data_IF_557471825150
#
_entry.id   IF_557471825150
#
_cell.length_a   1.000
_cell.length_b   1.000
_cell.length_c   1.000
_cell.angle_alpha   90.00
_cell.angle_beta   90.00
_cell.angle_gamma   90.00
#
_symmetry.space_group_name_H-M   'P 1'
#
loop_
_entity.id
_entity.type
_entity.pdbx_description
1 polymer ?
2 water ?
#
# COMPACT_ATOMS: atom_id res chain seq x y z
N UNK A 1 28.76 29.31 -36.47
CA UNK A 1 29.95 29.62 -37.24
C UNK A 1 31.23 29.51 -36.44
N UNK A 2 32.35 29.95 -37.06
CA UNK A 2 33.70 29.93 -36.49
C UNK A 2 33.76 30.60 -35.11
N UNK A 3 33.14 31.79 -34.96
CA UNK A 3 33.11 32.55 -33.71
C UNK A 3 32.38 31.81 -32.59
N UNK A 4 31.29 31.14 -32.94
CA UNK A 4 30.46 30.39 -31.99
C UNK A 4 31.22 29.20 -31.42
N UNK A 5 31.88 28.41 -32.29
CA UNK A 5 32.65 27.25 -31.86
C UNK A 5 33.94 27.69 -31.15
N UNK A 6 34.57 28.82 -31.53
CA UNK A 6 35.77 29.28 -30.83
C UNK A 6 35.42 29.67 -29.39
N UNK A 7 34.24 30.31 -29.19
CA UNK A 7 33.70 30.70 -27.89
C UNK A 7 33.47 29.46 -27.02
N UNK A 8 32.90 28.40 -27.63
CA UNK A 8 32.59 27.13 -26.99
C UNK A 8 33.85 26.42 -26.50
N UNK A 9 34.89 26.37 -27.34
CA UNK A 9 36.18 25.75 -27.04
C UNK A 9 36.91 26.51 -25.91
N UNK A 10 36.80 27.86 -25.91
CA UNK A 10 37.43 28.73 -24.91
C UNK A 10 36.69 28.60 -23.58
N UNK A 11 35.35 28.51 -23.61
CA UNK A 11 34.52 28.33 -22.41
C UNK A 11 34.76 26.95 -21.79
N UNK A 12 35.06 25.96 -22.63
CA UNK A 12 35.33 24.57 -22.25
C UNK A 12 36.64 24.43 -21.49
N UNK A 13 37.67 25.22 -21.87
CA UNK A 13 38.99 25.23 -21.23
C UNK A 13 38.84 25.77 -19.81
N UNK A 14 37.99 26.78 -19.64
CA UNK A 14 37.68 27.42 -18.36
C UNK A 14 37.02 26.39 -17.45
N UNK A 15 36.04 25.65 -17.98
CA UNK A 15 35.32 24.64 -17.19
C UNK A 15 36.22 23.42 -16.91
N UNK A 16 37.05 23.00 -17.90
CA UNK A 16 37.99 21.87 -17.76
C UNK A 16 39.00 22.17 -16.64
N UNK A 17 39.50 23.41 -16.59
CA UNK A 17 40.46 23.83 -15.57
C UNK A 17 39.85 23.81 -14.18
N UNK A 18 38.61 24.29 -14.04
CA UNK A 18 37.92 24.27 -12.75
C UNK A 18 37.66 22.80 -12.33
N UNK A 19 37.20 21.96 -13.29
CA UNK A 19 36.90 20.56 -13.02
C UNK A 19 38.14 19.82 -12.57
N UNK A 20 39.30 20.07 -13.25
CA UNK A 20 40.58 19.44 -12.95
C UNK A 20 41.09 19.81 -11.56
N UNK A 21 40.82 21.04 -11.12
CA UNK A 21 41.14 21.52 -9.78
C UNK A 21 40.28 20.80 -8.72
N UNK A 22 39.02 20.51 -9.06
CA UNK A 22 38.12 19.79 -8.14
C UNK A 22 38.54 18.33 -8.02
N UNK A 23 38.95 17.69 -9.14
CA UNK A 23 39.42 16.30 -9.20
C UNK A 23 40.74 16.18 -8.41
N UNK A 24 41.66 17.16 -8.57
CA UNK A 24 42.94 17.21 -7.85
C UNK A 24 42.73 17.37 -6.33
N UNK A 25 41.79 18.27 -5.91
CA UNK A 25 41.40 18.47 -4.50
C UNK A 25 40.85 17.16 -3.88
N UNK A 26 40.14 16.37 -4.67
CA UNK A 26 39.58 15.06 -4.25
C UNK A 26 40.71 13.99 -4.29
N UNK A 27 41.60 14.06 -3.28
CA UNK A 27 42.78 13.22 -3.17
C UNK A 27 42.43 11.74 -3.11
N UNK A 28 41.39 11.37 -2.35
CA UNK A 28 40.94 9.98 -2.21
C UNK A 28 40.04 9.54 -3.38
N UNK A 29 39.81 10.44 -4.38
CA UNK A 29 39.01 10.25 -5.59
C UNK A 29 37.61 9.73 -5.24
N UNK A 30 37.02 10.30 -4.18
CA UNK A 30 35.68 9.94 -3.63
C UNK A 30 34.54 10.28 -4.62
N UNK A 31 34.72 11.33 -5.45
CA UNK A 31 33.70 11.81 -6.40
C UNK A 31 34.10 11.65 -7.87
N UNK A 32 35.24 11.00 -8.14
CA UNK A 32 35.75 10.83 -9.48
C UNK A 32 34.91 9.88 -10.31
N UNK A 33 34.36 8.85 -9.68
CA UNK A 33 33.62 7.83 -10.38
C UNK A 33 32.23 7.58 -9.80
N UNK A 34 31.30 7.02 -10.63
CA UNK A 34 29.97 6.69 -10.09
C UNK A 34 30.09 5.75 -8.90
N UNK A 35 29.22 5.96 -7.92
CA UNK A 35 29.23 5.09 -6.74
C UNK A 35 28.91 3.64 -7.21
N UNK A 36 29.73 2.68 -6.76
CA UNK A 36 29.51 1.28 -7.12
C UNK A 36 28.41 0.72 -6.26
N UNK A 37 27.28 0.39 -6.90
CA UNK A 37 26.06 -0.16 -6.31
C UNK A 37 26.32 -1.56 -5.74
N UNK A 38 27.36 -2.25 -6.19
CA UNK A 38 27.74 -3.58 -5.67
C UNK A 38 28.34 -3.48 -4.24
N UNK A 39 28.95 -2.34 -3.91
CA UNK A 39 29.53 -2.09 -2.59
C UNK A 39 28.57 -1.25 -1.71
N UNK A 40 27.72 -0.43 -2.37
CA UNK A 40 26.76 0.47 -1.74
C UNK A 40 25.35 0.14 -2.38
N UNK A 41 24.73 -0.99 -1.96
CA UNK A 41 23.47 -1.46 -2.60
C UNK A 41 22.28 -0.48 -2.67
N UNK A 42 22.10 0.34 -1.62
CA UNK A 42 20.97 1.24 -1.46
C UNK A 42 21.23 2.66 -1.97
N UNK A 43 22.40 2.92 -2.58
CA UNK A 43 22.73 4.26 -3.05
C UNK A 43 21.68 4.88 -3.98
N UNK A 44 21.21 4.13 -4.99
CA UNK A 44 20.24 4.69 -5.94
C UNK A 44 18.81 4.65 -5.36
N UNK A 45 18.62 4.04 -4.20
CA UNK A 45 17.33 4.05 -3.51
C UNK A 45 17.15 5.44 -2.87
N UNK A 46 18.30 6.05 -2.53
CA UNK A 46 18.44 7.35 -1.84
C UNK A 46 18.72 8.50 -2.81
N UNK A 47 19.62 8.29 -3.80
CA UNK A 47 20.05 9.33 -4.73
C UNK A 47 19.31 9.21 -6.09
N UNK A 48 18.50 10.24 -6.42
CA UNK A 48 17.73 10.28 -7.67
C UNK A 48 18.60 10.71 -8.85
N UNK A 49 19.52 11.68 -8.65
CA UNK A 49 20.35 12.16 -9.74
C UNK A 49 21.83 11.95 -9.41
N UNK A 50 22.39 10.75 -9.66
CA UNK A 50 23.82 10.56 -9.34
C UNK A 50 24.71 11.31 -10.31
N UNK A 51 25.88 11.76 -9.82
CA UNK A 51 26.82 12.53 -10.61
C UNK A 51 28.20 12.31 -10.06
N UNK A 52 29.19 12.34 -10.97
CA UNK A 52 30.61 12.20 -10.64
C UNK A 52 31.41 13.01 -11.63
N UNK A 53 32.67 13.25 -11.30
CA UNK A 53 33.62 14.03 -12.09
C UNK A 53 33.96 13.37 -13.45
N UNK A 54 33.98 12.03 -13.55
CA UNK A 54 34.24 11.35 -14.84
C UNK A 54 33.05 11.60 -15.79
N UNK A 55 31.82 11.56 -15.28
CA UNK A 55 30.63 11.87 -16.06
C UNK A 55 30.73 13.30 -16.57
N UNK A 56 31.09 14.25 -15.68
CA UNK A 56 31.24 15.67 -15.99
C UNK A 56 32.28 15.89 -17.08
N UNK A 57 33.40 15.12 -17.03
CA UNK A 57 34.49 15.15 -18.02
C UNK A 57 33.94 14.73 -19.40
N UNK A 58 33.08 13.68 -19.41
CA UNK A 58 32.46 13.13 -20.62
C UNK A 58 31.49 14.17 -21.21
N UNK A 59 30.81 14.96 -20.36
CA UNK A 59 29.88 16.02 -20.77
C UNK A 59 30.65 17.17 -21.44
N UNK A 60 31.81 17.55 -20.85
CA UNK A 60 32.67 18.59 -21.41
C UNK A 60 33.19 18.19 -22.79
N UNK A 61 33.57 16.90 -22.93
CA UNK A 61 34.11 16.29 -24.16
C UNK A 61 33.10 16.40 -25.31
N UNK A 62 31.80 16.34 -24.99
CA UNK A 62 30.72 16.42 -25.95
C UNK A 62 30.17 17.83 -26.07
N UNK A 63 30.79 18.80 -25.34
CA UNK A 63 30.39 20.22 -25.27
C UNK A 63 28.91 20.34 -24.77
N UNK A 64 28.51 19.41 -23.89
CA UNK A 64 27.15 19.32 -23.33
C UNK A 64 26.80 20.53 -22.43
N UNK A 65 27.78 21.17 -21.79
CA UNK A 65 27.56 22.35 -20.94
C UNK A 65 27.54 23.58 -21.82
N UNK A 66 26.40 24.28 -21.85
CA UNK A 66 26.26 25.48 -22.67
C UNK A 66 26.08 26.73 -21.79
N UNK A 67 26.20 26.57 -20.45
CA UNK A 67 26.14 27.67 -19.48
C UNK A 67 26.97 27.30 -18.25
N UNK A 68 27.42 28.31 -17.47
CA UNK A 68 28.18 28.06 -16.25
C UNK A 68 27.29 27.36 -15.25
N UNK A 69 25.99 27.70 -15.26
CA UNK A 69 25.02 27.11 -14.35
C UNK A 69 24.82 25.63 -14.54
N UNK A 70 24.97 25.16 -15.79
CA UNK A 70 24.84 23.74 -16.10
C UNK A 70 26.00 22.99 -15.47
N UNK A 71 27.20 23.61 -15.50
CA UNK A 71 28.40 23.05 -14.90
C UNK A 71 28.22 23.01 -13.37
N UNK A 72 27.95 24.19 -12.75
CA UNK A 72 27.78 24.37 -11.30
C UNK A 72 26.71 23.45 -10.75
N UNK A 73 25.59 23.26 -11.48
CA UNK A 73 24.52 22.35 -11.08
C UNK A 73 25.08 20.94 -10.78
N UNK A 74 25.96 20.41 -11.67
CA UNK A 74 26.53 19.07 -11.48
C UNK A 74 27.51 18.99 -10.35
N UNK A 75 28.26 20.07 -10.10
CA UNK A 75 29.24 20.16 -8.99
C UNK A 75 28.49 20.06 -7.68
N UNK A 76 27.45 20.89 -7.52
CA UNK A 76 26.67 20.95 -6.29
C UNK A 76 25.83 19.70 -6.09
N UNK A 77 25.50 18.99 -7.16
CA UNK A 77 24.76 17.72 -7.15
C UNK A 77 25.69 16.67 -6.55
N UNK A 78 26.97 16.68 -6.91
CA UNK A 78 27.93 15.71 -6.39
C UNK A 78 28.06 15.89 -4.89
N UNK A 79 28.20 17.17 -4.44
CA UNK A 79 28.36 17.56 -3.05
C UNK A 79 27.09 17.23 -2.25
N UNK A 80 25.93 17.65 -2.76
CA UNK A 80 24.67 17.46 -2.05
C UNK A 80 24.23 16.01 -2.06
N UNK A 81 24.65 15.21 -3.05
CA UNK A 81 24.34 13.77 -3.04
C UNK A 81 25.08 13.14 -1.89
N UNK A 82 26.31 13.61 -1.63
CA UNK A 82 27.16 13.13 -0.56
C UNK A 82 26.55 13.45 0.82
N UNK A 83 25.99 14.65 1.00
CA UNK A 83 25.34 15.05 2.26
C UNK A 83 24.06 14.25 2.49
N UNK A 84 23.31 13.97 1.40
CA UNK A 84 22.06 13.24 1.40
C UNK A 84 22.32 11.78 1.76
N UNK A 85 23.31 11.16 1.13
CA UNK A 85 23.53 9.74 1.34
C UNK A 85 24.25 9.42 2.66
N UNK A 86 25.41 10.03 2.90
CA UNK A 86 26.28 9.72 4.01
C UNK A 86 25.92 10.41 5.32
N UNK A 87 26.30 9.74 6.43
CA UNK A 87 26.12 10.25 7.77
C UNK A 87 27.20 11.28 8.05
N UNK A 88 26.90 12.36 8.83
CA UNK A 88 27.88 13.43 9.04
C UNK A 88 29.14 12.99 9.79
N UNK A 89 29.08 11.82 10.44
CA UNK A 89 30.19 11.23 11.19
C UNK A 89 31.22 10.57 10.25
N UNK A 90 30.88 10.41 8.94
CA UNK A 90 31.78 9.75 7.98
C UNK A 90 32.75 10.77 7.35
N UNK A 91 33.86 10.28 6.80
CA UNK A 91 34.87 11.11 6.20
C UNK A 91 34.33 11.61 4.86
N UNK A 92 33.49 10.79 4.17
CA UNK A 92 32.85 11.16 2.90
C UNK A 92 32.16 12.49 3.07
N UNK A 93 31.35 12.64 4.12
CA UNK A 93 30.63 13.87 4.47
C UNK A 93 31.58 15.04 4.69
N UNK A 94 32.71 14.83 5.38
CA UNK A 94 33.73 15.87 5.65
C UNK A 94 34.42 16.26 4.36
N UNK A 95 34.72 15.26 3.50
CA UNK A 95 35.29 15.46 2.16
C UNK A 95 34.38 16.36 1.29
N UNK A 96 33.05 16.20 1.42
CA UNK A 96 32.07 16.98 0.68
C UNK A 96 32.06 18.41 1.20
N UNK A 97 32.14 18.58 2.52
CA UNK A 97 32.19 19.92 3.12
C UNK A 97 33.44 20.67 2.70
N UNK A 98 34.60 19.96 2.61
CA UNK A 98 35.88 20.54 2.23
C UNK A 98 35.91 20.95 0.75
N UNK A 99 35.35 20.12 -0.16
CA UNK A 99 35.32 20.44 -1.59
C UNK A 99 34.34 21.58 -1.82
N UNK A 100 33.26 21.65 -1.01
CA UNK A 100 32.31 22.73 -1.12
C UNK A 100 32.97 24.05 -0.69
N UNK A 101 33.81 24.01 0.35
CA UNK A 101 34.53 25.19 0.87
C UNK A 101 35.57 25.63 -0.17
N UNK A 102 36.30 24.68 -0.73
CA UNK A 102 37.29 24.91 -1.78
C UNK A 102 36.62 25.48 -3.05
N UNK A 103 35.53 24.85 -3.52
CA UNK A 103 34.77 25.29 -4.70
C UNK A 103 34.28 26.73 -4.52
N UNK A 104 33.74 27.08 -3.34
CA UNK A 104 33.21 28.40 -3.07
C UNK A 104 34.30 29.46 -3.04
N UNK A 105 35.57 29.05 -2.81
CA UNK A 105 36.70 29.97 -2.84
C UNK A 105 37.11 30.28 -4.28
N UNK A 106 36.78 29.39 -5.22
CA UNK A 106 37.16 29.48 -6.64
C UNK A 106 36.08 30.02 -7.56
N UNK A 107 34.82 29.57 -7.37
CA UNK A 107 33.69 29.72 -8.29
C UNK A 107 33.42 31.14 -8.81
N UNK A 108 33.52 32.18 -7.96
CA UNK A 108 33.20 33.55 -8.35
C UNK A 108 34.15 34.05 -9.45
N UNK A 109 35.47 33.82 -9.29
CA UNK A 109 36.54 34.17 -10.23
C UNK A 109 36.43 33.32 -11.54
N UNK A 110 36.13 32.01 -11.44
CA UNK A 110 36.00 31.15 -12.63
C UNK A 110 34.75 31.53 -13.45
N UNK A 111 33.66 31.91 -12.77
CA UNK A 111 32.39 32.30 -13.38
C UNK A 111 32.56 33.58 -14.20
N UNK A 112 33.37 34.53 -13.69
CA UNK A 112 33.67 35.79 -14.39
C UNK A 112 34.41 35.47 -15.71
N UNK A 113 35.55 34.73 -15.62
CA UNK A 113 36.36 34.29 -16.79
C UNK A 113 35.47 33.64 -17.84
N UNK A 114 34.44 32.90 -17.38
CA UNK A 114 33.51 32.19 -18.26
C UNK A 114 32.64 33.19 -19.03
N UNK A 115 32.07 34.17 -18.33
CA UNK A 115 31.16 35.18 -18.88
C UNK A 115 31.84 36.15 -19.83
N UNK A 116 33.10 36.54 -19.54
CA UNK A 116 33.85 37.51 -20.35
C UNK A 116 34.01 37.07 -21.81
N UNK A 117 34.04 35.76 -22.07
CA UNK A 117 34.22 35.16 -23.39
C UNK A 117 33.06 35.58 -24.36
N UNK A 118 31.77 35.56 -23.88
CA UNK A 118 30.60 35.96 -24.67
C UNK A 118 30.51 37.49 -24.84
N UNK B 1 -7.99 -22.71 29.98
CA UNK B 1 -6.81 -21.87 29.95
C UNK B 1 -6.65 -21.09 28.65
N UNK B 2 -5.49 -20.43 28.50
CA UNK B 2 -5.11 -19.61 27.35
C UNK B 2 -5.30 -20.35 26.01
N UNK B 3 -4.85 -21.61 25.92
CA UNK B 3 -4.95 -22.43 24.70
C UNK B 3 -6.40 -22.71 24.33
N UNK B 4 -7.25 -22.98 25.34
CA UNK B 4 -8.65 -23.31 25.14
C UNK B 4 -9.40 -22.12 24.55
N UNK B 5 -9.20 -20.91 25.14
CA UNK B 5 -9.87 -19.70 24.68
C UNK B 5 -9.30 -19.26 23.32
N UNK B 6 -8.00 -19.47 23.05
CA UNK B 6 -7.42 -19.07 21.75
C UNK B 6 -8.03 -19.93 20.64
N UNK B 7 -8.24 -21.23 20.91
CA UNK B 7 -8.87 -22.19 20.00
C UNK B 7 -10.31 -21.77 19.70
N UNK B 8 -11.05 -21.36 20.75
CA UNK B 8 -12.42 -20.90 20.67
C UNK B 8 -12.57 -19.66 19.79
N UNK B 9 -11.69 -18.66 20.01
CA UNK B 9 -11.66 -17.40 19.26
C UNK B 9 -11.33 -17.64 17.77
N UNK B 10 -10.42 -18.60 17.48
CA UNK B 10 -9.99 -18.97 16.14
C UNK B 10 -11.10 -19.72 15.41
N UNK B 11 -11.80 -20.62 16.12
CA UNK B 11 -12.94 -21.39 15.59
C UNK B 11 -14.14 -20.48 15.30
N UNK B 12 -14.28 -19.42 16.10
CA UNK B 12 -15.34 -18.43 15.99
C UNK B 12 -15.20 -17.57 14.74
N UNK B 13 -13.94 -17.24 14.34
CA UNK B 13 -13.62 -16.46 13.16
C UNK B 13 -14.01 -17.25 11.91
N UNK B 14 -13.78 -18.56 11.94
CA UNK B 14 -14.10 -19.49 10.87
C UNK B 14 -15.64 -19.54 10.70
N UNK B 15 -16.38 -19.64 11.81
CA UNK B 15 -17.83 -19.69 11.74
C UNK B 15 -18.42 -18.33 11.37
N UNK B 16 -17.83 -17.20 11.87
CA UNK B 16 -18.26 -15.83 11.56
C UNK B 16 -18.12 -15.57 10.05
N UNK B 17 -17.01 -16.01 9.46
CA UNK B 17 -16.75 -15.84 8.03
C UNK B 17 -17.77 -16.61 7.19
N UNK B 18 -18.11 -17.86 7.59
CA UNK B 18 -19.10 -18.64 6.85
C UNK B 18 -20.47 -17.98 7.00
N UNK B 19 -20.82 -17.54 8.23
CA UNK B 19 -22.10 -16.90 8.50
C UNK B 19 -22.27 -15.63 7.69
N UNK B 20 -21.22 -14.81 7.61
CA UNK B 20 -21.18 -13.55 6.87
C UNK B 20 -21.38 -13.75 5.37
N UNK B 21 -20.87 -14.89 4.84
CA UNK B 21 -21.02 -15.30 3.44
C UNK B 21 -22.49 -15.69 3.19
N UNK B 22 -23.16 -16.32 4.19
CA UNK B 22 -24.55 -16.72 4.06
C UNK B 22 -25.45 -15.49 4.11
N UNK B 23 -25.15 -14.51 5.00
CA UNK B 23 -25.87 -13.25 5.14
C UNK B 23 -25.74 -12.43 3.84
N UNK B 24 -24.53 -12.37 3.26
CA UNK B 24 -24.24 -11.66 2.01
C UNK B 24 -24.98 -12.31 0.80
N UNK B 25 -25.05 -13.67 0.75
CA UNK B 25 -25.80 -14.40 -0.28
C UNK B 25 -27.31 -14.08 -0.19
N UNK B 26 -27.82 -13.87 1.03
CA UNK B 26 -29.22 -13.52 1.28
C UNK B 26 -29.43 -12.01 1.02
N UNK B 27 -29.44 -11.63 -0.27
CA UNK B 27 -29.52 -10.25 -0.72
C UNK B 27 -30.78 -9.54 -0.22
N UNK B 28 -31.94 -10.23 -0.27
CA UNK B 28 -33.22 -9.69 0.17
C UNK B 28 -33.40 -9.78 1.71
N UNK B 29 -32.36 -10.31 2.42
CA UNK B 29 -32.30 -10.48 3.88
C UNK B 29 -33.55 -11.24 4.41
N UNK B 30 -33.95 -12.29 3.67
CA UNK B 30 -35.12 -13.14 3.94
C UNK B 30 -34.94 -13.93 5.27
N UNK B 31 -33.69 -14.30 5.62
CA UNK B 31 -33.35 -15.11 6.80
C UNK B 31 -32.53 -14.37 7.85
N UNK B 32 -32.32 -13.06 7.67
CA UNK B 32 -31.50 -12.26 8.56
C UNK B 32 -32.16 -12.06 9.89
N UNK B 33 -33.49 -11.93 9.90
CA UNK B 33 -34.23 -11.64 11.12
C UNK B 33 -35.38 -12.60 11.36
N UNK B 34 -35.82 -12.73 12.65
CA UNK B 34 -36.96 -13.61 12.94
C UNK B 34 -38.19 -13.19 12.14
N UNK B 35 -38.97 -14.18 11.70
CA UNK B 35 -40.19 -13.91 10.95
C UNK B 35 -41.14 -13.10 11.83
N UNK B 36 -41.65 -11.98 11.29
CA UNK B 36 -42.57 -11.11 12.00
C UNK B 36 -43.95 -11.73 11.97
N UNK B 37 -44.40 -12.18 13.15
CA UNK B 37 -45.71 -12.81 13.39
C UNK B 37 -46.87 -11.83 13.10
N UNK B 38 -46.60 -10.51 13.12
CA UNK B 38 -47.58 -9.48 12.80
C UNK B 38 -47.95 -9.49 11.31
N UNK B 39 -47.02 -9.91 10.43
CA UNK B 39 -47.22 -9.96 9.00
C UNK B 39 -47.52 -11.40 8.55
N UNK B 40 -47.04 -12.39 9.33
CA UNK B 40 -47.18 -13.83 9.08
C UNK B 40 -47.79 -14.46 10.36
N UNK B 41 -49.13 -14.26 10.58
CA UNK B 41 -49.77 -14.67 11.83
C UNK B 41 -49.64 -16.13 12.29
N UNK B 42 -49.70 -17.07 11.34
CA UNK B 42 -49.69 -18.51 11.59
C UNK B 42 -48.29 -19.16 11.56
N UNK B 43 -47.22 -18.35 11.41
CA UNK B 43 -45.86 -18.87 11.33
C UNK B 43 -45.48 -19.80 12.50
N UNK B 44 -45.72 -19.36 13.75
CA UNK B 44 -45.33 -20.18 14.91
C UNK B 44 -46.31 -21.31 15.18
N UNK B 45 -47.45 -21.33 14.47
CA UNK B 45 -48.41 -22.42 14.56
C UNK B 45 -47.83 -23.62 13.81
N UNK B 46 -46.99 -23.32 12.77
CA UNK B 46 -46.36 -24.25 11.84
C UNK B 46 -44.91 -24.55 12.23
N UNK B 47 -44.11 -23.52 12.61
CA UNK B 47 -42.68 -23.67 12.92
C UNK B 47 -42.41 -23.76 14.43
N UNK B 48 -41.88 -24.92 14.85
CA UNK B 48 -41.58 -25.21 16.27
C UNK B 48 -40.26 -24.58 16.74
N UNK B 49 -39.21 -24.62 15.89
CA UNK B 49 -37.90 -24.08 16.23
C UNK B 49 -37.51 -22.99 15.23
N UNK B 50 -37.98 -21.73 15.43
CA UNK B 50 -37.58 -20.67 14.48
C UNK B 50 -36.11 -20.29 14.66
N UNK B 51 -35.46 -19.90 13.56
CA UNK B 51 -34.05 -19.53 13.55
C UNK B 51 -33.81 -18.51 12.46
N UNK B 52 -32.81 -17.64 12.68
CA UNK B 52 -32.41 -16.60 11.73
C UNK B 52 -30.93 -16.33 11.94
N UNK B 53 -30.32 -15.63 10.99
CA UNK B 53 -28.90 -15.26 10.98
C UNK B 53 -28.51 -14.27 12.08
N UNK B 54 -29.41 -13.37 12.48
CA UNK B 54 -29.12 -12.44 13.59
C UNK B 54 -29.03 -13.23 14.89
N UNK B 55 -29.90 -14.21 15.09
CA UNK B 55 -29.86 -15.09 16.28
C UNK B 55 -28.54 -15.83 16.30
N UNK B 56 -28.14 -16.40 15.16
CA UNK B 56 -26.88 -17.13 14.99
C UNK B 56 -25.67 -16.25 15.32
N UNK B 57 -25.71 -14.97 14.90
CA UNK B 57 -24.65 -13.97 15.16
C UNK B 57 -24.53 -13.74 16.67
N UNK B 58 -25.68 -13.66 17.36
CA UNK B 58 -25.78 -13.45 18.80
C UNK B 58 -25.18 -14.65 19.55
N UNK B 59 -25.41 -15.88 19.01
CA UNK B 59 -24.85 -17.14 19.55
C UNK B 59 -23.31 -17.15 19.44
N UNK B 60 -22.79 -16.71 18.28
CA UNK B 60 -21.34 -16.64 18.06
C UNK B 60 -20.67 -15.66 19.02
N UNK B 61 -21.32 -14.50 19.23
CA UNK B 61 -20.87 -13.43 20.11
C UNK B 61 -20.71 -13.92 21.57
N UNK B 62 -21.57 -14.88 21.98
CA UNK B 62 -21.56 -15.46 23.32
C UNK B 62 -20.75 -16.76 23.36
N UNK B 63 -20.12 -17.14 22.21
CA UNK B 63 -19.33 -18.36 22.02
C UNK B 63 -20.20 -19.61 22.31
N UNK B 64 -21.51 -19.52 22.03
CA UNK B 64 -22.49 -20.58 22.27
C UNK B 64 -22.25 -21.84 21.40
N UNK B 65 -21.64 -21.69 20.20
CA UNK B 65 -21.31 -22.82 19.32
C UNK B 65 -20.01 -23.42 19.74
N UNK B 66 -20.03 -24.69 20.17
CA UNK B 66 -18.83 -25.40 20.62
C UNK B 66 -18.47 -26.56 19.68
N UNK B 67 -19.21 -26.69 18.56
CA UNK B 67 -18.94 -27.68 17.51
C UNK B 67 -19.42 -27.13 16.16
N UNK B 68 -18.89 -27.66 15.03
CA UNK B 68 -19.31 -27.22 13.71
C UNK B 68 -20.76 -27.67 13.50
N UNK B 69 -21.08 -28.85 14.06
CA UNK B 69 -22.41 -29.46 14.00
C UNK B 69 -23.47 -28.52 14.57
N UNK B 70 -23.18 -27.83 15.68
CA UNK B 70 -24.09 -26.90 16.33
C UNK B 70 -24.41 -25.73 15.41
N UNK B 71 -23.39 -25.27 14.67
CA UNK B 71 -23.51 -24.20 13.71
C UNK B 71 -24.40 -24.66 12.55
N UNK B 72 -24.02 -25.79 11.90
CA UNK B 72 -24.70 -26.37 10.75
C UNK B 72 -26.15 -26.69 11.04
N UNK B 73 -26.45 -27.19 12.26
CA UNK B 73 -27.83 -27.46 12.70
C UNK B 73 -28.73 -26.20 12.51
N UNK B 74 -28.24 -25.01 12.91
CA UNK B 74 -29.03 -23.77 12.80
C UNK B 74 -29.19 -23.29 11.38
N UNK B 75 -28.17 -23.52 10.53
CA UNK B 75 -28.20 -23.16 9.10
C UNK B 75 -29.32 -23.95 8.43
N UNK B 76 -29.30 -25.26 8.62
CA UNK B 76 -30.25 -26.18 8.00
C UNK B 76 -31.65 -26.05 8.59
N UNK B 77 -31.77 -25.55 9.83
CA UNK B 77 -33.04 -25.26 10.50
C UNK B 77 -33.68 -24.07 9.80
N UNK B 78 -32.90 -23.03 9.45
CA UNK B 78 -33.39 -21.83 8.76
C UNK B 78 -33.97 -22.26 7.40
N UNK B 79 -33.22 -23.10 6.68
CA UNK B 79 -33.56 -23.57 5.35
C UNK B 79 -34.81 -24.46 5.41
N UNK B 80 -34.80 -25.46 6.30
CA UNK B 80 -35.88 -26.41 6.42
C UNK B 80 -37.14 -25.79 7.00
N UNK B 81 -37.03 -24.71 7.82
CA UNK B 81 -38.21 -24.02 8.31
C UNK B 81 -38.89 -23.35 7.15
N UNK B 82 -38.11 -22.84 6.19
CA UNK B 82 -38.61 -22.17 5.00
C UNK B 82 -39.36 -23.14 4.09
N UNK B 83 -38.84 -24.39 3.93
CA UNK B 83 -39.50 -25.41 3.12
C UNK B 83 -40.79 -25.88 3.76
N UNK B 84 -40.80 -25.99 5.11
CA UNK B 84 -41.93 -26.42 5.91
C UNK B 84 -43.03 -25.38 5.85
N UNK B 85 -42.69 -24.10 6.03
CA UNK B 85 -43.72 -23.08 6.07
C UNK B 85 -44.25 -22.68 4.69
N UNK B 86 -43.35 -22.32 3.77
CA UNK B 86 -43.73 -21.77 2.48
C UNK B 86 -44.07 -22.77 1.40
N UNK B 87 -44.96 -22.33 0.49
CA UNK B 87 -45.41 -23.09 -0.68
C UNK B 87 -44.25 -23.04 -1.69
N UNK B 88 -43.98 -24.16 -2.46
CA UNK B 88 -42.86 -24.14 -3.40
C UNK B 88 -42.98 -23.10 -4.53
N UNK B 89 -44.18 -22.56 -4.72
CA UNK B 89 -44.51 -21.54 -5.71
C UNK B 89 -44.04 -20.14 -5.25
N UNK B 90 -43.63 -20.00 -3.98
CA UNK B 90 -43.21 -18.70 -3.43
C UNK B 90 -41.73 -18.46 -3.65
N UNK B 91 -41.37 -17.17 -3.58
CA UNK B 91 -40.04 -16.64 -3.77
C UNK B 91 -39.12 -17.14 -2.64
N UNK B 92 -39.66 -17.17 -1.41
CA UNK B 92 -39.03 -17.60 -0.17
C UNK B 92 -38.47 -19.02 -0.35
N UNK B 93 -39.31 -19.95 -0.81
CA UNK B 93 -38.96 -21.35 -1.06
C UNK B 93 -37.77 -21.47 -2.03
N UNK B 94 -37.81 -20.70 -3.13
CA UNK B 94 -36.75 -20.64 -4.14
C UNK B 94 -35.50 -20.13 -3.46
N UNK B 95 -35.61 -19.04 -2.70
CA UNK B 95 -34.43 -18.53 -2.01
C UNK B 95 -33.80 -19.55 -0.98
N UNK B 96 -34.59 -20.39 -0.35
CA UNK B 96 -34.09 -21.39 0.56
C UNK B 96 -33.31 -22.45 -0.21
N UNK B 97 -33.81 -22.84 -1.40
CA UNK B 97 -33.12 -23.82 -2.22
C UNK B 97 -31.77 -23.29 -2.71
N UNK B 98 -31.68 -21.98 -3.04
CA UNK B 98 -30.46 -21.35 -3.53
C UNK B 98 -29.41 -21.24 -2.43
N UNK B 99 -29.81 -20.86 -1.20
CA UNK B 99 -28.87 -20.74 -0.07
C UNK B 99 -28.40 -22.14 0.35
N UNK B 100 -29.27 -23.15 0.20
CA UNK B 100 -28.90 -24.53 0.51
C UNK B 100 -27.86 -25.03 -0.51
N UNK B 101 -28.02 -24.66 -1.79
CA UNK B 101 -27.10 -25.03 -2.86
C UNK B 101 -25.75 -24.33 -2.65
N UNK B 102 -25.79 -23.04 -2.33
CA UNK B 102 -24.62 -22.23 -2.02
C UNK B 102 -23.88 -22.78 -0.78
N UNK B 103 -24.62 -23.04 0.31
CA UNK B 103 -24.05 -23.57 1.56
C UNK B 103 -23.35 -24.90 1.32
N UNK B 104 -23.97 -25.80 0.52
CA UNK B 104 -23.41 -27.13 0.24
C UNK B 104 -22.13 -27.04 -0.60
N UNK B 105 -21.95 -25.93 -1.32
CA UNK B 105 -20.73 -25.70 -2.10
C UNK B 105 -19.58 -25.28 -1.17
N UNK B 106 -19.90 -24.67 -0.02
CA UNK B 106 -18.92 -24.14 0.92
C UNK B 106 -18.58 -25.04 2.10
N UNK B 107 -19.61 -25.63 2.78
CA UNK B 107 -19.47 -26.34 4.05
C UNK B 107 -18.30 -27.34 4.13
N UNK B 108 -17.94 -28.01 3.02
CA UNK B 108 -16.86 -28.99 2.97
C UNK B 108 -15.53 -28.34 3.36
N UNK B 109 -15.18 -27.24 2.66
CA UNK B 109 -13.96 -26.47 2.84
C UNK B 109 -13.92 -25.79 4.25
N UNK B 110 -15.09 -25.37 4.77
CA UNK B 110 -15.15 -24.66 6.05
C UNK B 110 -15.09 -25.63 7.24
N UNK B 111 -15.71 -26.82 7.14
CA UNK B 111 -15.70 -27.87 8.19
C UNK B 111 -14.25 -28.31 8.50
N UNK B 112 -13.44 -28.55 7.44
CA UNK B 112 -12.02 -28.91 7.46
C UNK B 112 -11.25 -27.80 8.21
N UNK B 113 -11.40 -26.54 7.73
CA UNK B 113 -10.82 -25.31 8.28
C UNK B 113 -11.15 -25.16 9.78
N UNK B 114 -12.35 -25.64 10.21
CA UNK B 114 -12.80 -25.60 11.59
C UNK B 114 -12.09 -26.64 12.45
N UNK B 115 -12.11 -27.93 12.00
CA UNK B 115 -11.56 -29.06 12.75
C UNK B 115 -10.03 -29.05 12.82
N UNK B 116 -9.35 -28.46 11.83
CA UNK B 116 -7.88 -28.43 11.77
C UNK B 116 -7.25 -27.47 12.80
N UNK B 117 -8.06 -26.57 13.41
CA UNK B 117 -7.61 -25.64 14.46
C UNK B 117 -8.46 -25.82 15.74
N UNK C 1 -7.63 5.39 29.13
CA UNK C 1 -8.63 4.65 29.88
C UNK C 1 -9.55 3.85 29.01
N UNK C 2 -10.59 3.24 29.62
CA UNK C 2 -11.58 2.37 28.96
C UNK C 2 -12.21 3.02 27.74
N UNK C 3 -12.64 4.30 27.85
CA UNK C 3 -13.29 5.04 26.75
C UNK C 3 -12.35 5.25 25.59
N UNK C 4 -11.07 5.53 25.88
CA UNK C 4 -10.04 5.80 24.86
C UNK C 4 -9.81 4.57 24.02
N UNK C 5 -9.60 3.40 24.68
CA UNK C 5 -9.33 2.16 23.99
C UNK C 5 -10.60 1.65 23.27
N UNK C 6 -11.80 1.87 23.82
CA UNK C 6 -13.02 1.43 23.14
C UNK C 6 -13.20 2.21 21.83
N UNK C 7 -12.88 3.52 21.85
CA UNK C 7 -12.94 4.41 20.69
C UNK C 7 -11.95 3.95 19.62
N UNK C 8 -10.73 3.58 20.05
CA UNK C 8 -9.66 3.08 19.19
C UNK C 8 -10.05 1.79 18.47
N UNK C 9 -10.61 0.83 19.22
CA UNK C 9 -11.05 -0.47 18.71
C UNK C 9 -12.21 -0.32 17.72
N UNK C 10 -13.13 0.64 17.98
CA UNK C 10 -14.29 0.93 17.13
C UNK C 10 -13.84 1.60 15.85
N UNK C 11 -12.89 2.55 15.95
CA UNK C 11 -12.33 3.25 14.79
C UNK C 11 -11.51 2.29 13.90
N UNK C 12 -10.89 1.28 14.52
CA UNK C 12 -10.09 0.27 13.87
C UNK C 12 -10.91 -0.66 13.01
N UNK C 13 -12.14 -1.00 13.46
CA UNK C 13 -13.09 -1.85 12.75
C UNK C 13 -13.53 -1.16 11.47
N UNK C 14 -13.74 0.17 11.54
CA UNK C 14 -14.15 1.03 10.44
C UNK C 14 -13.04 1.01 9.40
N UNK C 15 -11.77 1.18 9.83
CA UNK C 15 -10.63 1.21 8.91
C UNK C 15 -10.37 -0.19 8.34
N UNK C 16 -10.49 -1.25 9.16
CA UNK C 16 -10.30 -2.65 8.73
C UNK C 16 -11.34 -3.02 7.64
N UNK C 17 -12.58 -2.57 7.79
CA UNK C 17 -13.64 -2.83 6.81
C UNK C 17 -13.36 -2.12 5.48
N UNK C 18 -12.89 -0.87 5.53
CA UNK C 18 -12.53 -0.14 4.32
C UNK C 18 -11.32 -0.83 3.65
N UNK C 19 -10.31 -1.19 4.45
CA UNK C 19 -9.10 -1.83 3.95
C UNK C 19 -9.43 -3.16 3.26
N UNK C 20 -10.30 -3.97 3.89
CA UNK C 20 -10.74 -5.27 3.39
C UNK C 20 -11.49 -5.17 2.05
N UNK C 21 -12.20 -4.06 1.85
CA UNK C 21 -12.91 -3.73 0.61
C UNK C 21 -11.90 -3.38 -0.47
N UNK C 22 -10.80 -2.71 -0.11
CA UNK C 22 -9.76 -2.35 -1.07
C UNK C 22 -8.97 -3.58 -1.48
N UNK C 23 -8.67 -4.49 -0.53
CA UNK C 23 -7.97 -5.76 -0.77
C UNK C 23 -8.83 -6.65 -1.68
N UNK C 24 -10.16 -6.71 -1.41
CA UNK C 24 -11.12 -7.53 -2.19
C UNK C 24 -11.26 -6.97 -3.62
N UNK C 25 -11.32 -5.62 -3.81
CA UNK C 25 -11.34 -4.97 -5.12
C UNK C 25 -10.08 -5.33 -5.93
N UNK C 26 -8.91 -5.46 -5.24
CA UNK C 26 -7.62 -5.81 -5.87
C UNK C 26 -7.57 -7.34 -6.09
N UNK C 27 -8.33 -7.80 -7.11
CA UNK C 27 -8.49 -9.21 -7.46
C UNK C 27 -7.17 -9.88 -7.82
N UNK C 28 -6.29 -9.18 -8.56
CA UNK C 28 -4.99 -9.69 -8.96
C UNK C 28 -3.93 -9.49 -7.86
N UNK C 29 -4.34 -8.95 -6.68
CA UNK C 29 -3.53 -8.70 -5.48
C UNK C 29 -2.24 -7.91 -5.83
N UNK C 30 -2.38 -6.91 -6.71
CA UNK C 30 -1.29 -6.07 -7.23
C UNK C 30 -0.66 -5.22 -6.11
N UNK C 31 -1.46 -4.81 -5.10
CA UNK C 31 -1.05 -3.95 -3.98
C UNK C 31 -1.06 -4.61 -2.62
N UNK C 32 -1.33 -5.91 -2.57
CA UNK C 32 -1.42 -6.66 -1.33
C UNK C 32 -0.10 -6.81 -0.62
N UNK C 33 0.98 -6.92 -1.39
CA UNK C 33 2.30 -7.16 -0.84
C UNK C 33 3.36 -6.20 -1.36
N UNK C 34 4.47 -6.01 -0.58
CA UNK C 34 5.56 -5.16 -1.05
C UNK C 34 6.09 -5.65 -2.39
N UNK C 35 6.44 -4.68 -3.25
CA UNK C 35 6.98 -5.01 -4.56
C UNK C 35 8.29 -5.79 -4.36
N UNK C 36 8.42 -6.95 -5.03
CA UNK C 36 9.61 -7.76 -4.97
C UNK C 36 10.70 -7.15 -5.83
N UNK C 37 11.74 -6.63 -5.16
CA UNK C 37 12.91 -5.97 -5.74
C UNK C 37 13.74 -6.96 -6.60
N UNK C 38 13.58 -8.26 -6.37
CA UNK C 38 14.27 -9.30 -7.14
C UNK C 38 13.71 -9.41 -8.57
N UNK C 39 12.43 -9.05 -8.76
CA UNK C 39 11.76 -9.09 -10.06
C UNK C 39 11.65 -7.68 -10.66
N UNK C 40 11.68 -6.66 -9.79
CA UNK C 40 11.57 -5.24 -10.16
C UNK C 40 12.80 -4.53 -9.50
N UNK C 41 14.03 -4.71 -10.09
CA UNK C 41 15.28 -4.22 -9.44
C UNK C 41 15.35 -2.72 -9.09
N UNK C 42 14.80 -1.86 -9.93
CA UNK C 42 14.89 -0.40 -9.81
C UNK C 42 13.71 0.22 -9.07
N UNK C 43 12.78 -0.59 -8.52
CA UNK C 43 11.61 -0.06 -7.85
C UNK C 43 11.94 0.96 -6.74
N UNK C 44 12.88 0.63 -5.83
CA UNK C 44 13.20 1.55 -4.73
C UNK C 44 14.12 2.69 -5.18
N UNK C 45 14.61 2.64 -6.43
CA UNK C 45 15.43 3.71 -6.98
C UNK C 45 14.47 4.86 -7.34
N UNK C 46 13.21 4.49 -7.67
CA UNK C 46 12.11 5.35 -8.11
C UNK C 46 11.15 5.69 -6.96
N UNK C 47 10.77 4.70 -6.12
CA UNK C 47 9.79 4.88 -5.04
C UNK C 47 10.45 5.11 -3.67
N UNK C 48 10.21 6.28 -3.09
CA UNK C 48 10.80 6.68 -1.79
C UNK C 48 10.06 6.09 -0.60
N UNK C 49 8.72 6.04 -0.68
CA UNK C 49 7.92 5.52 0.42
C UNK C 49 7.06 4.37 -0.07
N UNK C 50 7.60 3.13 -0.11
CA UNK C 50 6.77 2.01 -0.61
C UNK C 50 5.68 1.67 0.41
N UNK C 51 4.54 1.21 -0.07
CA UNK C 51 3.41 0.87 0.77
C UNK C 51 2.59 -0.20 0.08
N UNK C 52 1.97 -1.08 0.88
CA UNK C 52 1.11 -2.15 0.42
C UNK C 52 0.06 -2.38 1.50
N UNK C 53 -0.99 -3.11 1.15
CA UNK C 53 -2.12 -3.46 2.01
C UNK C 53 -1.75 -4.37 3.17
N UNK C 54 -0.77 -5.29 3.01
CA UNK C 54 -0.34 -6.14 4.13
C UNK C 54 0.36 -5.25 5.18
N UNK C 55 1.19 -4.28 4.76
CA UNK C 55 1.84 -3.34 5.67
C UNK C 55 0.76 -2.58 6.45
N UNK C 56 -0.24 -2.06 5.74
CA UNK C 56 -1.37 -1.32 6.31
C UNK C 56 -2.14 -2.14 7.32
N UNK C 57 -2.33 -3.45 7.04
CA UNK C 57 -2.98 -4.41 7.94
C UNK C 57 -2.18 -4.56 9.25
N UNK C 58 -0.83 -4.61 9.13
CA UNK C 58 0.10 -4.73 10.26
C UNK C 58 0.04 -3.46 11.11
N UNK C 59 -0.14 -2.28 10.47
CA UNK C 59 -0.27 -0.99 11.16
C UNK C 59 -1.57 -0.93 11.96
N UNK C 60 -2.68 -1.44 11.37
CA UNK C 60 -3.97 -1.48 12.06
C UNK C 60 -3.91 -2.38 13.30
N UNK C 61 -3.23 -3.53 13.17
CA UNK C 61 -3.03 -4.53 14.22
C UNK C 61 -2.29 -3.93 15.44
N UNK C 62 -1.40 -2.98 15.20
CA UNK C 62 -0.63 -2.29 16.23
C UNK C 62 -1.30 -0.99 16.66
N UNK C 63 -2.50 -0.68 16.09
CA UNK C 63 -3.28 0.56 16.31
C UNK C 63 -2.43 1.80 15.95
N UNK C 64 -1.56 1.67 14.95
CA UNK C 64 -0.64 2.71 14.49
C UNK C 64 -1.37 3.92 13.86
N UNK C 65 -2.56 3.71 13.28
CA UNK C 65 -3.36 4.79 12.69
C UNK C 65 -4.18 5.45 13.80
N UNK C 66 -3.94 6.73 14.04
CA UNK C 66 -4.66 7.47 15.08
C UNK C 66 -5.55 8.57 14.48
N UNK C 67 -5.64 8.62 13.14
CA UNK C 67 -6.50 9.55 12.40
C UNK C 67 -6.89 8.92 11.07
N UNK C 68 -8.03 9.38 10.47
CA UNK C 68 -8.46 8.86 9.19
C UNK C 68 -7.44 9.26 8.13
N UNK C 69 -6.87 10.47 8.34
CA UNK C 69 -5.88 11.06 7.44
C UNK C 69 -4.67 10.19 7.29
N UNK C 70 -4.21 9.53 8.38
CA UNK C 70 -3.06 8.62 8.41
C UNK C 70 -3.32 7.39 7.59
N UNK C 71 -4.58 6.90 7.65
CA UNK C 71 -5.01 5.75 6.87
C UNK C 71 -5.00 6.11 5.38
N UNK C 72 -5.72 7.20 5.02
CA UNK C 72 -5.89 7.70 3.66
C UNK C 72 -4.57 8.00 3.00
N UNK C 73 -3.62 8.57 3.77
CA UNK C 73 -2.27 8.86 3.26
C UNK C 73 -1.62 7.57 2.66
N UNK C 74 -1.72 6.41 3.36
CA UNK C 74 -1.13 5.16 2.88
C UNK C 74 -1.84 4.59 1.67
N UNK C 75 -3.19 4.79 1.58
CA UNK C 75 -4.00 4.34 0.43
C UNK C 75 -3.53 5.08 -0.83
N UNK C 76 -3.45 6.41 -0.73
CA UNK C 76 -3.09 7.26 -1.86
C UNK C 76 -1.61 7.12 -2.22
N UNK C 77 -0.76 6.69 -1.27
CA UNK C 77 0.66 6.44 -1.48
C UNK C 77 0.76 5.19 -2.33
N UNK C 78 -0.08 4.19 -2.06
CA UNK C 78 -0.08 2.93 -2.81
C UNK C 78 -0.41 3.23 -4.28
N UNK C 79 -1.46 4.02 -4.49
CA UNK C 79 -1.97 4.43 -5.80
C UNK C 79 -0.95 5.29 -6.55
N UNK C 80 -0.45 6.32 -5.88
CA UNK C 80 0.48 7.27 -6.50
C UNK C 80 1.86 6.67 -6.74
N UNK C 81 2.27 5.66 -5.94
CA UNK C 81 3.53 4.96 -6.19
C UNK C 81 3.41 4.22 -7.48
N UNK C 82 2.21 3.67 -7.75
CA UNK C 82 1.90 2.91 -8.99
C UNK C 82 1.96 3.81 -10.21
N UNK C 83 1.43 5.03 -10.12
CA UNK C 83 1.48 5.98 -11.24
C UNK C 83 2.91 6.47 -11.51
N UNK C 84 3.71 6.66 -10.42
CA UNK C 84 5.09 7.13 -10.47
C UNK C 84 5.96 6.03 -11.10
N UNK C 85 5.81 4.77 -10.67
CA UNK C 85 6.67 3.73 -11.18
C UNK C 85 6.30 3.22 -12.58
N UNK C 86 5.05 2.77 -12.78
CA UNK C 86 4.61 2.13 -14.01
C UNK C 86 4.23 3.08 -15.12
N UNK C 87 4.39 2.58 -16.35
CA UNK C 87 4.06 3.26 -17.59
C UNK C 87 2.54 3.21 -17.73
N UNK C 88 1.89 4.28 -18.28
CA UNK C 88 0.41 4.26 -18.40
C UNK C 88 -0.16 3.18 -19.31
N UNK C 89 0.71 2.59 -20.16
CA UNK C 89 0.35 1.52 -21.06
C UNK C 89 0.24 0.17 -20.35
N UNK C 90 0.70 0.10 -19.06
CA UNK C 90 0.65 -1.16 -18.30
C UNK C 90 -0.70 -1.31 -17.56
N UNK C 91 -0.95 -2.57 -17.21
CA UNK C 91 -2.09 -3.13 -16.52
C UNK C 91 -2.07 -2.68 -15.05
N UNK C 92 -0.89 -2.41 -14.50
CA UNK C 92 -0.75 -1.96 -13.11
C UNK C 92 -1.30 -0.53 -12.99
N UNK C 93 -0.90 0.34 -13.95
CA UNK C 93 -1.36 1.73 -14.02
C UNK C 93 -2.88 1.80 -14.11
N UNK C 94 -3.48 0.89 -14.92
CA UNK C 94 -4.93 0.85 -15.15
C UNK C 94 -5.61 0.42 -13.85
N UNK C 95 -5.06 -0.61 -13.20
CA UNK C 95 -5.59 -1.07 -11.92
C UNK C 95 -5.48 -0.01 -10.80
N UNK C 96 -4.46 0.84 -10.81
CA UNK C 96 -4.32 1.91 -9.82
C UNK C 96 -5.42 2.94 -10.08
N UNK C 97 -5.71 3.25 -11.35
CA UNK C 97 -6.79 4.18 -11.67
C UNK C 97 -8.15 3.65 -11.22
N UNK C 98 -8.40 2.33 -11.36
CA UNK C 98 -9.65 1.69 -10.97
C UNK C 98 -9.84 1.67 -9.44
N UNK C 99 -8.78 1.35 -8.67
CA UNK C 99 -8.86 1.31 -7.22
C UNK C 99 -9.01 2.76 -6.68
N UNK C 100 -8.43 3.75 -7.40
CA UNK C 100 -8.58 5.15 -7.01
C UNK C 100 -10.03 5.59 -7.21
N UNK C 101 -10.66 5.14 -8.31
CA UNK C 101 -12.04 5.45 -8.64
C UNK C 101 -12.98 4.79 -7.61
N UNK C 102 -12.73 3.52 -7.31
CA UNK C 102 -13.45 2.75 -6.31
C UNK C 102 -13.31 3.40 -4.90
N UNK C 103 -12.06 3.70 -4.49
CA UNK C 103 -11.79 4.33 -3.19
C UNK C 103 -12.54 5.67 -3.04
N UNK C 104 -12.51 6.51 -4.09
CA UNK C 104 -13.16 7.81 -4.06
C UNK C 104 -14.69 7.69 -3.96
N UNK C 105 -15.25 6.53 -4.37
CA UNK C 105 -16.69 6.29 -4.24
C UNK C 105 -17.06 5.94 -2.80
N UNK C 106 -16.11 5.37 -2.04
CA UNK C 106 -16.31 4.90 -0.66
C UNK C 106 -15.89 5.90 0.43
N UNK C 107 -14.80 6.61 0.14
CA UNK C 107 -14.04 7.62 0.89
C UNK C 107 -14.83 8.46 1.91
N UNK C 108 -15.84 9.21 1.41
CA UNK C 108 -16.66 10.19 2.13
C UNK C 108 -17.50 9.52 3.23
N UNK C 109 -18.27 8.49 2.85
CA UNK C 109 -19.14 7.71 3.72
C UNK C 109 -18.33 7.11 4.87
N UNK C 110 -17.10 6.60 4.60
CA UNK C 110 -16.27 5.97 5.64
C UNK C 110 -15.64 7.00 6.55
N UNK C 111 -15.18 8.15 5.99
CA UNK C 111 -14.58 9.25 6.76
C UNK C 111 -15.59 9.75 7.81
N UNK C 112 -16.87 9.89 7.39
CA UNK C 112 -18.07 10.26 8.18
C UNK C 112 -18.27 9.27 9.34
N UNK C 113 -18.27 7.95 9.04
CA UNK C 113 -18.42 6.82 9.98
C UNK C 113 -17.29 6.82 11.03
N UNK C 114 -16.07 7.19 10.61
CA UNK C 114 -14.88 7.20 11.45
C UNK C 114 -14.98 8.31 12.49
N UNK C 115 -15.37 9.53 12.05
CA UNK C 115 -15.49 10.73 12.87
C UNK C 115 -16.56 10.61 13.94
N UNK C 116 -17.61 9.84 13.65
CA UNK C 116 -18.73 9.63 14.55
C UNK C 116 -18.48 8.37 15.41
N UNK C 117 -17.40 8.42 16.22
CA UNK C 117 -16.96 7.37 17.16
C UNK C 117 -16.49 8.04 18.48
#
# INVERSE_FOLDING_TARGET
GYDEIEELKSKNEVLTNLLNKLIAFDKKRIFLYPVNVQLVPDYLNVIKEPMDFTTMKQKLQNFKYKSFQEFEKDVLLIINNCYTYNDPSTIYYKFAEDIETYYKKLNIKIQTKYMNIHL
GYDEIEELKSKNEVLTNLLNKLIAFDKKRIFLYPVNVQLVPDYLNVIKEPMDFTTMKQKLQNFKYKSFQEFEKDVLLIINNCYTYNDPSTIYYKFAEDIETYYKKLNIKIQTKYMNIHL
GYDEIEELKSKNEVLTNLLNKLIAFDKKRIFLYPVNVQLVPDYLNVIKEPMDFTTMKQKLQNFKYKSFQEFEKDVLLIINNCYTYNDPSTIYYKFAEDIETYYKKLNIKIQTKYMNIHL
#
